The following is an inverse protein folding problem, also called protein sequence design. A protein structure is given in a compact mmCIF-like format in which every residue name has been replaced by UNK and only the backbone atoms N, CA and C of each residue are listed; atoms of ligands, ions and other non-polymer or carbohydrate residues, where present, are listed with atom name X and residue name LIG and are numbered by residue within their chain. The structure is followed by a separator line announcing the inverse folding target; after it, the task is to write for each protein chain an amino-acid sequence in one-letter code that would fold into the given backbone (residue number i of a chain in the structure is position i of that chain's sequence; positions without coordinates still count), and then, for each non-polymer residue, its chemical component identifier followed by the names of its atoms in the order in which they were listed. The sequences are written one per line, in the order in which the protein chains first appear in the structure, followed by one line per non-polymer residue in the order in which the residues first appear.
data_IF_187882224268
#
_entry.id   IF_187882224268
#
_cell.length_a   1.000
_cell.length_b   1.000
_cell.length_c   1.000
_cell.angle_alpha   90.00
_cell.angle_beta   90.00
_cell.angle_gamma   90.00
#
_symmetry.space_group_name_H-M   'P 1'
#
loop_
_entity.id
_entity.type
_entity.pdbx_description
1 polymer ?
#
# COMPACT_ATOMS: atom_id res chain seq x y z
N UNK A 1 -18.52 -15.67 -13.71
CA UNK A 1 -17.72 -16.01 -14.35
C UNK A 1 -18.16 -16.21 -15.70
N UNK A 2 -18.60 -15.61 -16.78
CA UNK A 2 -18.95 -15.88 -18.55
C UNK A 2 -18.36 -15.72 -19.28
N UNK A 3 -16.96 -14.83 -19.06
CA UNK A 3 -15.94 -15.21 -20.17
C UNK A 3 -14.92 -13.69 -20.19
N UNK A 4 -15.76 -12.89 -19.68
CA UNK A 4 -14.80 -11.62 -19.50
C UNK A 4 -14.18 -11.31 -18.72
N UNK A 5 -13.52 -11.76 -17.83
CA UNK A 5 -12.05 -11.96 -17.14
C UNK A 5 -11.39 -13.52 -17.58
N UNK A 6 -11.68 -13.34 -19.03
CA UNK A 6 -10.82 -14.74 -19.50
C UNK A 6 -9.51 -13.97 -19.75
N UNK A 7 -9.28 -12.69 -20.05
CA UNK A 7 -7.56 -11.89 -20.29
C UNK A 7 -7.18 -12.09 -19.32
N UNK A 8 -7.74 -11.82 -18.13
CA UNK A 8 -7.34 -11.83 -16.49
C UNK A 8 -6.45 -12.95 -16.59
N UNK A 9 -7.29 -14.16 -16.64
CA UNK A 9 -6.48 -16.11 -16.30
C UNK A 9 -5.43 -15.93 -17.18
N UNK A 10 -5.46 -15.16 -19.00
CA UNK A 10 -4.39 -15.66 -19.44
C UNK A 10 -3.44 -14.49 -19.05
N UNK A 11 -3.58 -13.59 -18.73
CA UNK A 11 -2.29 -12.32 -18.04
C UNK A 11 -1.43 -13.15 -17.04
N UNK A 12 -2.51 -13.76 -15.80
CA UNK A 12 -2.34 -14.54 -14.69
C UNK A 12 -1.42 -15.25 -14.84
N UNK A 13 -1.26 -16.16 -16.13
CA UNK A 13 -0.77 -17.07 -16.56
C UNK A 13 0.41 -17.04 -17.22
N UNK A 14 0.91 -15.98 -17.64
CA UNK A 14 2.52 -16.06 -17.90
C UNK A 14 3.82 -16.80 -16.79
N UNK A 15 3.69 -15.98 -15.81
CA UNK A 15 4.50 -16.54 -14.73
C UNK A 15 4.75 -18.41 -14.96
N UNK A 16 3.62 -19.07 -14.84
CA UNK A 16 4.32 -20.45 -15.63
C UNK A 16 3.60 -21.00 -14.36
N UNK A 17 3.00 -20.11 -12.95
CA UNK A 17 2.51 -21.20 -12.24
C UNK A 17 1.00 -21.99 -11.96
N UNK A 18 0.64 -21.43 -12.67
CA UNK A 18 -0.95 -22.07 -12.82
C UNK A 18 -1.15 -21.81 -14.69
N UNK A 19 -1.81 -22.54 -15.34
CA UNK A 19 -2.30 -22.14 -16.50
C UNK A 19 -3.45 -21.41 -16.47
N UNK A 20 -3.73 -21.00 -17.21
CA UNK A 20 -5.07 -19.71 -17.58
C UNK A 20 -6.80 -20.50 -17.44
N UNK A 21 -6.66 -21.75 -17.74
CA UNK A 21 -7.45 -23.20 -17.28
C UNK A 21 -7.80 -23.03 -15.36
N UNK A 22 -6.38 -23.49 -15.13
CA UNK A 22 -6.12 -23.74 -13.78
C UNK A 22 -6.72 -22.35 -13.13
N UNK A 23 -6.16 -21.12 -13.02
CA UNK A 23 -6.35 -19.78 -12.42
C UNK A 23 -7.96 -19.72 -12.84
N UNK A 24 -8.66 -20.09 -13.93
CA UNK A 24 -10.05 -19.90 -13.82
C UNK A 24 -11.46 -20.54 -13.20
N UNK A 25 -10.55 -22.24 -13.04
CA UNK A 25 -11.25 -23.53 -12.45
C UNK A 25 -10.56 -22.76 -11.26
N UNK A 26 -9.86 -22.04 -10.31
CA UNK A 26 -9.81 -21.64 -9.13
C UNK A 26 -10.54 -20.46 -8.74
N UNK A 27 -10.42 -19.50 -9.40
CA UNK A 27 -11.22 -18.24 -9.16
C UNK A 27 -12.73 -18.22 -9.14
N UNK A 28 -13.42 -19.47 -10.19
CA UNK A 28 -14.98 -20.01 -10.77
C UNK A 28 -15.32 -20.70 -9.32
N UNK A 29 -14.51 -21.59 -8.40
CA UNK A 29 -14.85 -21.85 -7.37
C UNK A 29 -14.66 -20.75 -5.93
N UNK A 30 -14.04 -20.22 -5.80
CA UNK A 30 -13.69 -18.60 -4.99
C UNK A 30 -14.63 -17.73 -5.32
N UNK A 31 -15.19 -16.99 -6.24
CA UNK A 31 -15.90 -16.66 -6.47
C UNK A 31 -17.79 -17.14 -6.31
N UNK A 32 -17.62 -18.24 -6.25
CA UNK A 32 -18.78 -19.07 -6.50
C UNK A 32 -20.03 -18.31 -5.23
N UNK A 33 -20.61 -17.80 -5.59
CA UNK A 33 -21.93 -16.92 -5.47
C UNK A 33 -23.36 -17.65 -5.61
N UNK A 34 -24.17 -17.55 -5.45
CA UNK A 34 -25.72 -17.63 -5.92
C UNK A 34 -26.51 -16.42 -6.23
N UNK A 35 -26.14 -15.44 -5.93
CA UNK A 35 -26.45 -13.89 -5.68
C UNK A 35 -25.71 -13.46 -7.22
N UNK A 36 -26.07 -12.03 -7.42
CA UNK A 36 -25.83 -11.48 -8.56
C UNK A 36 -25.40 -10.29 -8.30
N UNK A 37 -26.75 -9.61 -7.86
CA UNK A 37 -26.09 -8.13 -7.34
C UNK A 37 -26.59 -7.95 -5.81
N UNK A 38 -25.50 -7.30 -4.80
CA UNK A 38 -26.22 -6.64 -3.34
C UNK A 38 -26.26 -5.52 -3.65
N UNK A 39 -27.09 -4.74 -2.82
CA UNK A 39 -27.10 -3.56 -2.64
C UNK A 39 -27.37 -3.32 -1.02
N UNK A 40 -26.26 -2.13 -0.87
CA UNK A 40 -26.20 -1.42 0.70
C UNK A 40 -26.56 -0.14 0.93
N UNK A 41 -27.06 0.07 1.80
CA UNK A 41 -27.77 1.17 1.92
C UNK A 41 -28.14 1.65 4.08
N UNK A 42 -27.00 1.85 4.41
CA UNK A 42 -27.08 2.55 6.16
C UNK A 42 -26.20 0.85 6.62
N UNK A 43 -27.80 0.17 7.53
CA UNK A 43 -27.97 -0.85 7.79
C UNK A 43 -28.45 -1.42 7.38
N UNK A 44 -29.47 -0.94 5.89
CA UNK A 44 -30.04 -2.54 5.10
C UNK A 44 -29.60 -3.14 3.92
N UNK A 45 -29.29 -4.24 3.63
CA UNK A 45 -28.77 -5.03 2.47
C UNK A 45 -29.76 -5.93 1.87
N UNK A 46 -29.85 -5.71 0.42
CA UNK A 46 -30.62 -6.28 -0.36
C UNK A 46 -29.92 -7.03 -1.45
N UNK A 47 -29.93 -8.58 -1.42
CA UNK A 47 -30.00 -9.55 -1.95
C UNK A 47 -30.55 -9.67 -3.29
N UNK A 48 -30.06 -10.15 -4.27
CA UNK A 48 -30.33 -10.27 -5.77
C UNK A 48 -30.23 -11.25 -6.26
N UNK A 49 -31.01 -12.12 -6.37
CA UNK A 49 -30.51 -13.80 -6.65
C UNK A 49 -30.35 -13.86 -8.35
N UNK A 50 -29.91 -15.42 -9.01
CA UNK A 50 -29.46 -15.13 -10.53
C UNK A 50 -30.86 -15.25 -11.55
N UNK A 51 -32.19 -15.64 -10.59
CA UNK A 51 -33.62 -16.04 -10.85
C UNK A 51 -34.09 -14.46 -11.11
N UNK A 52 -33.69 -13.73 -10.48
CA UNK A 52 -33.97 -11.95 -9.80
C UNK A 52 -34.94 -12.23 -9.08
N UNK A 53 -35.14 -13.17 -7.95
CA UNK A 53 -35.71 -12.74 -6.50
C UNK A 53 -34.92 -12.19 -5.87
N UNK A 54 -35.53 -11.47 -5.43
CA UNK A 54 -35.07 -10.30 -4.19
C UNK A 54 -35.20 -10.45 -2.80
N UNK A 55 -34.47 -10.76 -1.90
CA UNK A 55 -34.69 -10.65 -0.58
C UNK A 55 -33.74 -9.83 0.51
N UNK A 56 -34.36 -9.07 1.23
CA UNK A 56 -33.57 -7.92 1.74
C UNK A 56 -34.19 -8.22 3.56
N UNK A 57 -33.00 -7.48 4.08
CA UNK A 57 -33.17 -7.24 5.86
C UNK A 57 -32.38 -6.22 6.08
N UNK A 58 -32.56 -5.50 7.31
CA UNK A 58 -31.64 -4.89 8.15
C UNK A 58 -30.56 -6.04 8.78
N UNK A 59 -29.47 -5.31 9.79
CA UNK A 59 -28.43 -5.99 9.52
C UNK A 59 -27.97 -5.18 10.60
N UNK A 60 -27.53 -5.83 11.86
CA UNK A 60 -26.66 -5.38 12.80
C UNK A 60 -25.36 -6.03 12.94
N UNK A 61 -24.07 -4.99 13.32
CA UNK A 61 -22.89 -5.39 13.86
C UNK A 61 -22.67 -6.40 15.06
N UNK A 62 -21.98 -7.29 15.04
CA UNK A 62 -21.94 -7.87 15.85
C UNK A 62 -20.23 -8.18 16.56
N UNK A 63 -19.69 -6.85 15.73
CA UNK A 63 -18.05 -7.37 15.93
C UNK A 63 -16.98 -7.78 14.72
N UNK A 64 -15.83 -8.30 15.22
CA UNK A 64 -14.70 -8.58 14.24
C UNK A 64 -14.18 -9.77 14.30
N UNK A 65 -13.37 -10.41 13.86
CA UNK A 65 -12.14 -11.25 14.32
C UNK A 65 -11.08 -11.33 13.21
N UNK A 66 -10.39 -11.39 13.68
CA UNK A 66 -8.80 -11.80 12.34
C UNK A 66 -8.82 -12.83 11.60
N UNK A 67 -9.45 -13.30 10.74
CA UNK A 67 -8.95 -14.55 10.05
C UNK A 67 -7.43 -14.44 9.89
N UNK A 68 -6.52 -15.93 10.30
CA UNK A 68 -5.44 -16.19 10.10
C UNK A 68 -5.11 -16.89 9.05
N UNK A 69 -4.81 -16.82 7.69
CA UNK A 69 -4.63 -17.83 6.54
C UNK A 69 -3.95 -18.72 6.29
N UNK A 70 -3.62 -19.95 5.66
CA UNK A 70 -2.76 -21.14 6.00
C UNK A 70 -1.60 -20.43 4.62
N UNK A 71 -2.06 -18.98 4.06
CA UNK A 71 -0.23 -18.56 3.13
C UNK A 71 0.19 -17.83 4.42
N UNK A 72 -0.14 -17.50 5.67
CA UNK A 72 0.68 -16.80 6.66
C UNK A 72 -0.30 -15.24 6.73
N UNK A 73 -0.92 -14.84 5.46
CA UNK A 73 -1.45 -13.54 5.39
C UNK A 73 -2.96 -13.46 6.42
N UNK A 74 -3.28 -12.18 6.72
CA UNK A 74 -4.12 -12.02 8.23
C UNK A 74 -4.65 -11.08 7.39
N UNK A 75 -6.23 -11.17 7.89
CA UNK A 75 -7.80 -10.10 7.44
C UNK A 75 -8.34 -10.01 8.77
N UNK A 76 -9.11 -8.87 8.54
CA UNK A 76 -10.13 -8.37 9.06
C UNK A 76 -11.73 -8.88 8.49
N UNK A 77 -12.33 -9.39 9.18
CA UNK A 77 -13.40 -9.86 9.51
C UNK A 77 -14.60 -9.69 10.11
N UNK A 78 -15.33 -8.36 9.29
CA UNK A 78 -16.60 -7.90 9.94
C UNK A 78 -17.93 -8.61 10.15
N UNK A 79 -18.51 -9.19 11.41
CA UNK A 79 -19.49 -9.82 11.32
C UNK A 79 -20.95 -9.37 11.71
N UNK A 80 -21.53 -9.41 10.61
CA UNK A 80 -23.54 -9.13 10.96
C UNK A 80 -24.23 -9.99 10.99
N UNK A 81 -25.50 -9.86 11.61
CA UNK A 81 -26.45 -10.51 12.01
C UNK A 81 -27.51 -10.30 11.50
N UNK A 82 -29.04 -10.55 11.19
CA UNK A 82 -30.13 -10.33 10.14
C UNK A 82 -30.74 -10.04 11.10
N UNK A 83 -31.61 -8.19 11.82
CA UNK A 83 -32.72 -8.28 12.96
C UNK A 83 -33.84 -8.80 11.85
N UNK A 84 -34.35 -8.87 10.75
CA UNK A 84 -35.51 -10.57 10.62
C UNK A 84 -34.68 -12.02 10.08
N UNK A 85 -34.53 -12.74 10.97
CA UNK A 85 -34.00 -14.35 10.37
C UNK A 85 -35.12 -14.97 9.78
N UNK A 86 -36.76 -14.29 9.00
CA UNK A 86 -37.42 -14.59 8.67
C UNK A 86 -37.42 -13.98 6.97
N UNK A 87 -36.48 -13.29 6.88
CA UNK A 87 -36.91 -12.18 5.43
C UNK A 87 -36.75 -13.24 4.03
N UNK A 88 -35.40 -14.00 4.46
CA UNK A 88 -35.19 -15.07 3.28
C UNK A 88 -34.24 -14.53 2.98
N UNK A 89 -33.42 -13.45 3.88
CA UNK A 89 -31.72 -13.09 3.49
C UNK A 89 -30.75 -13.59 4.32
N UNK A 90 -29.78 -13.55 4.01
CA UNK A 90 -28.69 -14.71 4.78
C UNK A 90 -28.85 -14.15 6.42
N UNK A 91 -28.54 -14.95 7.10
CA UNK A 91 -29.20 -14.82 8.62
C UNK A 91 -28.12 -14.20 9.22
N UNK A 92 -26.41 -14.63 8.69
CA UNK A 92 -25.31 -14.26 9.63
C UNK A 92 -24.19 -13.79 7.86
N UNK A 93 -24.05 -12.42 7.96
CA UNK A 93 -22.70 -12.31 6.63
C UNK A 93 -21.29 -11.46 7.70
N UNK A 94 -20.67 -12.30 7.05
CA UNK A 94 -18.75 -11.80 7.28
C UNK A 94 -18.39 -11.28 5.92
N UNK A 95 -18.11 -9.44 6.13
CA UNK A 95 -17.33 -8.61 5.09
C UNK A 95 -16.05 -8.82 5.32
N UNK A 96 -15.30 -8.71 4.14
CA UNK A 96 -13.77 -8.35 4.07
C UNK A 96 -13.48 -7.60 2.82
N UNK A 97 -12.60 -6.60 3.38
CA UNK A 97 -12.30 -5.30 2.04
C UNK A 97 -11.10 -5.31 1.68
N UNK A 98 -10.47 -6.43 2.15
CA UNK A 98 -8.97 -6.26 2.52
C UNK A 98 -8.41 -5.48 3.18
N UNK A 99 -8.94 -3.91 3.23
CA UNK A 99 -7.81 -2.84 3.82
C UNK A 99 -8.61 -2.89 5.38
N UNK A 100 -7.69 -2.13 5.62
CA UNK A 100 -7.29 -2.38 7.06
C UNK A 100 -7.40 -0.64 7.80
N UNK A 101 -7.92 0.01 7.03
CA UNK A 101 -8.20 1.11 7.81
C UNK A 101 -9.43 2.11 7.05
N UNK A 102 -9.86 3.11 7.31
CA UNK A 102 -11.22 3.20 6.29
C UNK A 102 -11.36 4.39 4.97
N UNK A 103 -11.21 3.56 4.32
CA UNK A 103 -10.81 4.03 2.75
C UNK A 103 -11.96 3.24 1.55
N UNK A 104 -11.78 3.58 0.96
CA UNK A 104 -12.98 3.52 -0.28
C UNK A 104 -12.82 2.17 -0.93
N UNK A 105 -12.95 0.61 -0.79
CA UNK A 105 -13.13 -1.09 -0.90
C UNK A 105 -13.33 -0.96 -2.71
N UNK A 106 -12.31 -1.56 -3.11
CA UNK A 106 -12.78 -2.01 -5.02
C UNK A 106 -13.83 -3.30 -5.13
N UNK A 107 -13.76 -3.86 -4.05
CA UNK A 107 -14.21 -4.94 -3.91
C UNK A 107 -14.30 -5.27 -2.96
N UNK A 108 -15.70 -6.08 -2.44
CA UNK A 108 -16.02 -7.29 -1.27
C UNK A 108 -15.98 -8.35 -1.67
N UNK A 109 -15.62 -9.09 -0.69
CA UNK A 109 -15.72 -10.51 -0.06
C UNK A 109 -16.73 -10.64 0.75
N UNK A 110 -18.20 -11.36 0.85
CA UNK A 110 -19.07 -11.38 1.42
C UNK A 110 -19.59 -12.66 1.17
N UNK A 111 -18.92 -13.16 2.92
CA UNK A 111 -19.13 -14.77 3.10
C UNK A 111 -20.56 -14.92 4.00
N UNK A 112 -21.38 -15.90 3.91
CA UNK A 112 -22.85 -15.60 3.98
C UNK A 112 -23.55 -17.61 4.84
N UNK A 113 -24.30 -17.60 5.87
CA UNK A 113 -24.82 -18.64 6.17
C UNK A 113 -26.28 -18.44 6.98
N UNK A 114 -27.14 -19.29 7.13
CA UNK A 114 -28.66 -18.94 7.36
C UNK A 114 -28.44 -19.70 9.19
N UNK A 115 -27.44 -20.55 9.54
CA UNK A 115 -27.01 -21.29 10.24
C UNK A 115 -26.49 -20.95 11.43
N UNK A 116 -25.28 -20.18 11.47
CA UNK A 116 -24.31 -19.47 12.10
C UNK A 116 -23.01 -19.01 11.46
N UNK A 117 -22.36 -17.87 12.03
CA UNK A 117 -21.09 -17.72 11.36
C UNK A 117 -19.75 -19.10 11.20
N UNK A 118 -20.21 -19.95 12.12
CA UNK A 118 -19.07 -21.01 12.54
C UNK A 118 -19.65 -22.53 11.07
N UNK A 119 -20.89 -22.02 10.60
CA UNK A 119 -21.60 -22.87 9.38
C UNK A 119 -20.92 -21.85 8.14
N UNK A 120 -20.23 -20.48 7.98
CA UNK A 120 -19.55 -20.46 7.24
C UNK A 120 -18.72 -21.56 6.66
N UNK A 121 -18.50 -21.88 6.01
CA UNK A 121 -17.65 -23.52 5.59
C UNK A 121 -16.80 -22.95 4.50
N UNK A 122 -15.22 -23.09 4.14
CA UNK A 122 -14.00 -23.18 3.61
C UNK A 122 -14.00 -21.87 3.06
N UNK A 123 -13.35 -20.94 4.18
CA UNK A 123 -13.27 -19.73 3.55
C UNK A 123 -12.11 -19.59 2.63
N UNK A 124 -11.18 -20.51 2.86
CA UNK A 124 -9.46 -20.64 2.13
C UNK A 124 -10.35 -21.02 0.56
N UNK A 125 -11.42 -21.52 0.14
CA UNK A 125 -12.05 -22.11 -0.75
C UNK A 125 -13.26 -21.91 -1.65
N UNK A 126 -13.58 -20.92 -0.76
CA UNK A 126 -15.31 -19.67 -1.00
C UNK A 126 -15.18 -18.20 -0.81
N UNK A 127 -15.04 -17.45 -1.50
CA UNK A 127 -14.59 -16.43 -1.13
C UNK A 127 -15.61 -15.25 -2.34
N UNK A 128 -17.17 -15.49 -1.99
CA UNK A 128 -18.05 -14.61 -2.88
C UNK A 128 -17.75 -12.79 -3.00
N UNK A 129 -17.35 -12.74 -4.41
CA UNK A 129 -16.47 -11.56 -4.55
C UNK A 129 -17.22 -10.48 -5.12
N UNK A 130 -17.70 -9.18 -5.22
CA UNK A 130 -18.55 -8.29 -5.34
C UNK A 130 -17.70 -7.27 -5.75
N UNK A 131 -17.76 -6.57 -7.09
CA UNK A 131 -17.12 -5.41 -7.33
C UNK A 131 -18.50 -3.88 -7.40
N UNK A 132 -18.10 -2.80 -7.70
CA UNK A 132 -18.42 -2.08 -7.87
C UNK A 132 -19.71 -1.75 -9.11
N UNK A 133 -20.92 -1.96 -9.10
CA UNK A 133 -22.06 -2.10 -9.96
C UNK A 133 -21.75 -1.05 -11.33
N UNK A 134 -20.74 -0.31 -10.81
CA UNK A 134 -20.83 1.14 -11.96
C UNK A 134 -19.99 0.43 -13.07
N UNK A 135 -18.64 -0.35 -12.74
CA UNK A 135 -17.66 -1.07 -13.04
C UNK A 135 -17.97 -1.65 -14.60
N UNK A 136 -17.35 -1.20 -15.84
CA UNK A 136 -17.33 -1.97 -16.65
C UNK A 136 -16.64 -3.50 -16.92
N UNK A 137 -16.75 -4.58 -17.44
CA UNK A 137 -16.26 -6.22 -17.92
C UNK A 137 -14.85 -6.02 -17.84
N UNK A 138 -14.21 -4.81 -18.35
CA UNK A 138 -13.10 -4.60 -19.22
C UNK A 138 -11.98 -4.37 -17.41
N UNK A 139 -13.03 -2.70 -17.02
CA UNK A 139 -12.58 -2.11 -15.79
C UNK A 139 -12.05 -3.54 -14.55
N UNK A 140 -13.45 -4.26 -14.56
CA UNK A 140 -13.23 -5.34 -13.24
C UNK A 140 -11.30 -6.48 -13.94
N UNK A 141 -11.63 -6.25 -15.05
CA UNK A 141 -10.45 -7.15 -15.78
C UNK A 141 -9.30 -6.50 -15.52
N UNK A 142 -9.16 -5.43 -15.43
CA UNK A 142 -8.33 -4.45 -14.88
C UNK A 142 -7.61 -4.77 -13.17
N UNK A 143 -9.07 -4.40 -12.53
CA UNK A 143 -9.09 -5.01 -10.88
C UNK A 143 -8.24 -5.95 -10.65
N UNK A 144 -9.07 -7.32 -11.42
CA UNK A 144 -9.00 -8.45 -11.10
C UNK A 144 -7.26 -8.86 -11.99
N UNK A 145 -6.65 -8.29 -12.76
CA UNK A 145 -5.11 -8.51 -12.86
C UNK A 145 -3.88 -7.83 -11.84
N UNK A 146 -4.86 -6.72 -11.36
CA UNK A 146 -3.94 -6.09 -10.36
C UNK A 146 -3.25 -4.37 -11.06
N UNK A 147 -3.65 -4.52 -12.41
CA UNK A 147 -3.00 -2.72 -12.86
C UNK A 147 -3.83 -1.85 -12.53
N UNK A 148 -3.21 -1.09 -11.57
CA UNK A 148 -3.85 0.31 -11.18
C UNK A 148 -3.36 1.49 -12.23
N UNK A 149 -3.94 2.45 -12.58
CA UNK A 149 -4.15 3.06 -13.66
C UNK A 149 -3.25 3.76 -13.99
N UNK A 150 -2.42 3.85 -15.03
CA UNK A 150 -1.19 4.97 -15.19
C UNK A 150 -1.55 5.79 -16.38
N UNK A 151 -1.74 6.99 -16.33
CA UNK A 151 -1.65 7.78 -17.43
C UNK A 151 -0.74 7.90 -18.55
N UNK A 152 -0.61 7.92 -19.59
CA UNK A 152 0.43 8.41 -20.87
C UNK A 152 -0.35 7.32 -22.25
N UNK A 153 -0.82 7.48 -23.18
CA UNK A 153 -1.59 8.99 -24.31
C UNK A 153 -2.48 8.53 -25.07
N UNK A 154 -2.94 9.08 -26.26
CA UNK A 154 -2.90 10.37 -27.22
C UNK A 154 -3.77 11.04 -27.02
N UNK A 155 -3.95 12.77 -27.00
CA UNK A 155 -4.93 13.59 -27.90
C UNK A 155 -6.08 13.53 -27.86
N UNK A 156 -6.58 15.36 -27.40
CA UNK A 156 -7.80 15.97 -28.00
C UNK A 156 -9.29 15.80 -27.65
N UNK A 157 -9.80 16.48 -26.90
CA UNK A 157 -10.38 17.53 -27.28
C UNK A 157 -11.58 18.02 -25.74
N UNK A 158 -11.65 19.41 -26.22
CA UNK A 158 -12.53 20.44 -24.58
C UNK A 158 -13.51 19.69 -24.15
N UNK A 159 -13.26 19.86 -22.37
CA UNK A 159 -14.34 19.79 -21.83
C UNK A 159 -13.83 20.16 -20.20
N UNK A 160 -14.18 21.42 -20.01
CA UNK A 160 -14.32 22.07 -18.27
C UNK A 160 -14.90 21.12 -17.67
N UNK A 161 -14.44 20.28 -16.52
CA UNK A 161 -14.65 19.52 -15.65
C UNK A 161 -14.32 20.15 -14.43
N UNK A 162 -14.72 20.84 -13.33
CA UNK A 162 -14.80 20.70 -11.82
C UNK A 162 -14.52 19.59 -11.09
N UNK A 163 -13.60 19.14 -10.83
CA UNK A 163 -12.94 17.92 -9.92
C UNK A 163 -13.42 18.79 -8.57
N UNK A 164 -14.79 17.85 -8.11
CA UNK A 164 -15.03 17.52 -6.58
C UNK A 164 -13.65 16.57 -5.77
N UNK A 165 -13.64 17.38 -4.97
CA UNK A 165 -11.95 17.02 -4.06
C UNK A 165 -12.32 15.72 -3.47
N UNK A 166 -11.95 14.96 -4.28
CA UNK A 166 -11.45 13.28 -2.89
C UNK A 166 -9.98 13.94 -1.91
N UNK A 167 -10.14 13.29 -1.24
CA UNK A 167 -9.02 13.51 -0.17
C UNK A 167 -7.80 13.59 -0.43
N UNK A 168 -6.50 14.13 -0.84
CA UNK A 168 -5.60 13.41 -1.49
C UNK A 168 -4.87 12.60 -0.52
N UNK A 169 -4.42 11.60 -0.67
CA UNK A 169 -3.24 10.84 -0.03
C UNK A 169 -2.47 11.77 0.56
N UNK A 170 -1.65 12.22 1.60
CA UNK A 170 -1.18 12.89 2.18
C UNK A 170 -0.10 11.50 2.88
N UNK A 171 1.31 11.41 2.08
CA UNK A 171 2.35 10.60 2.45
C UNK A 171 2.86 11.22 4.12
N UNK A 172 2.31 10.31 5.48
CA UNK A 172 2.82 11.03 6.19
C UNK A 172 4.22 11.20 6.61
N UNK A 173 5.31 10.34 5.90
CA UNK A 173 7.15 10.53 6.48
C UNK A 173 7.58 11.71 5.98
N UNK A 174 6.87 12.66 6.41
CA UNK A 174 7.45 14.50 6.18
C UNK A 174 8.32 14.65 6.61
N UNK A 175 8.54 13.90 7.80
CA UNK A 175 10.06 13.83 8.82
C UNK A 175 11.38 13.13 7.76
N UNK A 176 11.37 12.52 6.57
CA UNK A 176 12.45 12.21 6.00
C UNK A 176 12.84 13.39 4.74
N UNK A 177 11.86 14.55 5.36
CA UNK A 177 12.98 16.03 4.25
C UNK A 177 13.40 16.64 5.57
N UNK A 178 14.40 16.87 5.15
CA UNK A 178 15.62 18.00 6.43
C UNK A 178 14.76 19.03 6.38
N UNK A 179 14.22 19.74 5.32
CA UNK A 179 13.78 20.79 5.38
C UNK A 179 12.16 21.14 6.16
N UNK A 180 11.35 19.99 5.43
CA UNK A 180 9.91 19.51 6.28
C UNK A 180 10.88 19.48 8.02
N UNK A 181 11.51 18.58 8.22
CA UNK A 181 12.20 18.43 10.29
C UNK A 181 12.44 19.27 10.34
N UNK A 182 12.88 21.02 9.74
CA UNK A 182 13.25 22.34 10.88
C UNK A 182 11.93 23.09 10.19
N UNK A 183 11.19 23.48 9.78
CA UNK A 183 9.83 23.40 9.94
C UNK A 183 9.02 22.92 11.16
N UNK A 184 9.08 21.50 11.34
CA UNK A 184 8.31 21.23 12.53
C UNK A 184 9.25 21.61 13.96
N UNK A 185 10.50 21.64 13.70
CA UNK A 185 11.11 21.83 14.88
C UNK A 185 11.14 23.14 15.24
N UNK A 186 11.00 24.31 14.74
CA UNK A 186 10.57 25.33 14.54
C UNK A 186 8.94 25.96 15.28
N UNK A 187 8.33 25.12 14.65
CA UNK A 187 6.77 25.29 15.35
C UNK A 187 6.77 24.36 16.54
N UNK A 188 7.41 23.16 17.18
CA UNK A 188 7.72 22.58 17.86
C UNK A 188 8.01 24.09 19.53
N UNK A 189 9.09 24.45 19.00
CA UNK A 189 10.09 25.37 19.49
C UNK A 189 8.88 26.62 20.36
N UNK A 190 8.24 27.03 19.11
CA UNK A 190 7.38 28.65 19.23
C UNK A 190 5.79 27.88 20.26
N UNK A 191 5.88 26.57 20.03
CA UNK A 191 4.41 26.15 21.38
C UNK A 191 5.22 25.71 22.29
N UNK A 192 6.15 25.56 22.86
CA UNK A 192 6.97 25.31 24.22
C UNK A 192 7.59 26.68 24.71
N UNK A 193 7.89 27.35 23.66
CA UNK A 193 7.71 29.29 23.93
C UNK A 193 6.40 29.95 24.54
N UNK A 194 5.59 29.14 23.84
CA UNK A 194 3.95 29.56 24.46
C UNK A 194 3.59 28.79 26.12
N UNK A 195 4.15 28.38 26.38
CA UNK A 195 3.72 27.18 27.50
C UNK A 195 4.77 27.71 28.82
N UNK A 196 5.93 28.01 28.39
CA UNK A 196 6.95 28.51 29.30
C UNK A 196 8.07 29.70 28.55
N UNK A 197 7.01 30.63 29.00
CA UNK A 197 7.79 31.58 28.01
C UNK A 197 9.20 32.51 28.85
N UNK A 198 9.36 32.06 30.52
CA UNK A 198 10.44 32.07 31.80
C UNK A 198 11.71 31.67 30.87
N UNK A 199 11.53 30.96 29.79
CA UNK A 199 12.61 29.83 29.40
C UNK A 199 13.48 29.80 27.78
N UNK A 200 12.10 31.01 27.38
CA UNK A 200 12.21 31.29 25.59
C UNK A 200 13.35 31.04 25.13
N UNK A 201 14.50 31.81 25.90
CA UNK A 201 16.08 32.36 24.84
C UNK A 201 16.84 30.92 24.94
N UNK A 202 16.59 30.23 25.76
CA UNK A 202 17.08 28.49 25.79
C UNK A 202 16.86 27.77 24.98
N UNK A 203 15.03 27.85 24.70
CA UNK A 203 14.48 27.23 23.49
C UNK A 203 15.05 27.24 22.30
N UNK A 204 14.75 28.71 22.32
CA UNK A 204 15.31 29.28 20.60
C UNK A 204 16.85 29.12 20.45
N UNK A 205 17.83 28.78 21.51
CA UNK A 205 19.08 28.95 21.41
C UNK A 205 19.33 27.56 20.34
N UNK A 206 18.33 26.28 21.97
CA UNK A 206 18.24 25.07 21.07
C UNK A 206 17.99 24.99 19.45
N UNK A 207 17.00 25.48 19.25
CA UNK A 207 16.45 25.40 17.74
C UNK A 207 17.43 26.04 16.85
N UNK A 208 18.04 26.84 16.83
CA UNK A 208 18.83 27.32 16.28
C UNK A 208 20.34 26.73 16.21
N UNK A 209 20.36 25.84 17.42
CA UNK A 209 21.51 25.36 17.01
C UNK A 209 21.30 23.86 16.13
N UNK A 210 19.69 23.32 16.63
CA UNK A 210 19.54 22.02 15.59
C UNK A 210 19.64 21.99 14.47
N UNK A 211 18.92 23.56 13.95
CA UNK A 211 18.26 23.43 12.76
C UNK A 211 19.83 23.96 11.94
N UNK A 212 20.84 24.20 12.60
CA UNK A 212 21.76 24.66 11.54
C UNK A 212 22.54 23.18 11.05
N UNK A 213 22.18 21.80 12.07
CA UNK A 213 23.00 20.25 11.91
C UNK A 213 22.11 20.10 10.89
N UNK A 214 20.56 20.33 10.58
CA UNK A 214 19.87 20.08 9.37
C UNK A 214 20.48 20.71 8.66
N UNK A 215 20.86 22.00 8.27
CA UNK A 215 21.16 22.70 7.16
C UNK A 215 22.13 22.44 6.51
N UNK A 216 23.69 21.65 7.34
CA UNK A 216 24.58 21.30 7.08
C UNK A 216 24.46 19.87 6.23
N UNK A 217 23.76 19.09 6.97
CA UNK A 217 23.18 17.89 6.67
C UNK A 217 22.59 17.81 4.95
N UNK A 218 21.54 18.68 4.74
CA UNK A 218 20.67 19.47 3.51
C UNK A 218 21.67 19.59 2.61
N UNK A 219 22.42 20.83 2.65
CA UNK A 219 23.68 20.80 2.14
C UNK A 219 24.79 19.62 1.31
N UNK A 220 24.92 18.39 2.32
CA UNK A 220 25.30 17.60 1.83
C UNK A 220 24.88 16.71 1.23
N UNK A 221 23.47 16.84 0.87
CA UNK A 221 22.22 15.88 0.60
C UNK A 221 22.56 16.23 -1.37
N UNK A 222 22.26 17.59 -1.06
CA UNK A 222 22.37 18.46 -2.31
C UNK A 222 23.02 18.43 -3.46
N UNK A 223 25.00 18.46 -2.58
CA UNK A 223 25.98 18.52 -2.97
C UNK A 223 26.02 17.02 -3.46
N UNK A 224 25.76 15.77 -3.07
CA UNK A 224 26.07 14.60 -3.60
C UNK A 224 25.24 14.40 -4.75
N UNK A 225 24.16 14.84 -4.72
CA UNK A 225 23.02 14.55 -5.57
C UNK A 225 23.38 15.47 -6.85
N UNK A 226 23.45 16.63 -6.56
CA UNK A 226 23.85 17.37 -7.62
C UNK A 226 25.16 17.12 -8.32
N UNK A 227 25.75 16.29 -8.01
CA UNK A 227 27.22 15.61 -8.46
C UNK A 227 27.26 14.67 -9.11
N UNK A 228 26.24 13.63 -8.68
CA UNK A 228 25.43 12.62 -9.15
C UNK A 228 24.94 12.25 -10.74
N UNK A 229 25.64 11.10 -11.50
CA UNK A 229 24.67 10.85 -12.90
C UNK A 229 24.20 10.14 -12.49
N UNK A 230 23.79 9.38 -11.12
CA UNK A 230 22.29 8.20 -10.90
C UNK A 230 21.34 9.48 -10.45
N UNK A 231 20.84 9.80 -11.01
CA UNK A 231 19.32 10.21 -10.15
C UNK A 231 17.70 9.35 -10.28
N UNK A 232 18.37 8.25 -10.30
CA UNK A 232 16.66 7.37 -9.93
C UNK A 232 16.90 6.56 -8.91
N UNK A 233 16.15 6.30 -7.97
CA UNK A 233 16.67 4.98 -6.94
C UNK A 233 15.66 3.85 -7.19
N UNK A 234 16.17 2.87 -7.01
CA UNK A 234 15.20 1.45 -7.05
C UNK A 234 14.98 0.61 -5.57
N UNK A 235 13.75 0.76 -4.78
CA UNK A 235 13.92 0.02 -3.90
C UNK A 235 12.50 -1.56 -4.15
N UNK A 236 13.65 -2.35 -3.26
CA UNK A 236 13.26 -3.65 -3.49
C UNK A 236 12.09 -3.90 -1.94
N UNK A 237 11.84 -2.69 -1.79
CA UNK A 237 11.01 -3.06 -0.26
C UNK A 237 10.06 -1.82 -0.68
N UNK A 238 9.46 -1.59 0.42
CA UNK A 238 8.21 -0.11 0.90
C UNK A 238 9.15 1.23 0.80
N UNK A 239 8.62 2.22 -0.17
CA UNK A 239 8.78 3.77 -0.08
C UNK A 239 8.32 4.72 1.00
N UNK A 240 9.31 5.06 2.07
CA UNK A 240 8.55 6.14 2.74
C UNK A 240 9.57 7.74 2.47
N UNK A 241 9.89 7.49 1.49
CA UNK A 241 11.03 8.74 1.23
C UNK A 241 10.73 9.60 0.27
N UNK A 242 9.33 9.87 -0.11
CA UNK A 242 8.97 10.98 -1.07
C UNK A 242 9.01 12.31 -0.74
N UNK A 243 8.87 12.66 0.34
CA UNK A 243 9.57 14.09 0.27
C UNK A 243 10.94 14.36 0.57
N UNK A 244 11.68 13.04 0.43
CA UNK A 244 13.54 12.98 0.13
C UNK A 244 13.62 13.58 -1.12
N UNK A 245 13.14 12.86 -1.90
CA UNK A 245 12.97 12.42 -3.89
C UNK A 245 12.81 13.57 -3.89
N UNK A 246 11.85 14.49 -3.57
CA UNK A 246 11.06 15.37 -4.04
C UNK A 246 11.97 16.71 -3.72
N UNK A 247 12.81 16.34 -2.57
CA UNK A 247 13.64 17.41 -2.02
C UNK A 247 14.85 17.93 -2.50
N UNK A 248 15.40 16.63 -3.62
CA UNK A 248 16.57 16.76 -4.11
C UNK A 248 16.85 16.84 -5.82
N UNK A 249 15.05 16.54 -6.25
CA UNK A 249 14.86 16.00 -7.26
C UNK A 249 15.49 14.73 -8.06
N UNK A 250 15.34 13.56 -7.43
CA UNK A 250 15.54 12.15 -7.48
C UNK A 250 14.23 11.87 -7.96
N UNK A 251 14.12 10.96 -8.81
CA UNK A 251 13.45 9.86 -9.27
C UNK A 251 13.20 8.47 -8.20
N UNK A 252 12.34 7.53 -8.27
CA UNK A 252 11.90 6.12 -7.96
C UNK A 252 11.50 5.05 -8.42
N UNK A 253 11.58 3.96 -8.11
CA UNK A 253 10.72 2.66 -7.94
C UNK A 253 11.06 2.06 -7.15
N UNK A 254 9.43 1.55 -6.41
CA UNK A 254 9.54 0.97 -5.23
C UNK A 254 8.76 -0.60 -5.56
N UNK A 255 9.10 -1.41 -4.32
CA UNK A 255 8.66 -2.81 -4.52
C UNK A 255 6.84 -2.20 -4.08
N UNK A 256 6.09 -1.41 -3.15
CA UNK A 256 5.11 -0.90 -2.47
C UNK A 256 5.02 1.03 -2.57
N UNK A 257 3.74 0.74 -2.87
CA UNK A 257 3.79 2.55 -2.53
C UNK A 257 3.63 2.29 -0.46
N UNK A 258 4.28 4.17 -0.31
CA UNK A 258 4.90 4.09 0.99
C UNK A 258 3.54 3.64 2.15
N UNK A 259 2.45 3.87 2.12
CA UNK A 259 0.89 3.26 3.21
C UNK A 259 1.02 1.86 2.94
N UNK A 260 1.46 0.97 1.78
CA UNK A 260 0.83 -0.58 2.05
C UNK A 260 1.32 -1.45 3.07
N UNK A 261 0.06 -1.84 3.17
CA UNK A 261 0.20 -2.69 4.55
C UNK A 261 0.42 -3.96 3.71
N UNK A 262 0.84 -4.27 2.46
CA UNK A 262 1.83 -5.50 1.79
C UNK A 262 2.80 -5.99 2.17
N UNK A 263 3.04 -7.13 2.42
CA UNK A 263 4.03 -8.50 2.18
C UNK A 263 4.63 -8.33 1.23
N UNK A 264 3.98 -9.22 0.38
CA UNK A 264 4.84 -9.98 -0.59
C UNK A 264 4.64 -8.82 -2.19
N UNK A 265 5.69 -8.80 -2.93
CA UNK A 265 5.08 -7.72 -3.96
C UNK A 265 4.92 -8.77 -4.93
N UNK A 266 3.74 -8.74 -5.98
CA UNK A 266 3.62 -9.24 -7.26
C UNK A 266 4.46 -9.48 -8.06
N UNK A 267 4.20 -10.71 -8.77
CA UNK A 267 5.44 -11.25 -9.93
C UNK A 267 5.87 -10.40 -11.05
N UNK A 268 4.49 -9.47 -11.28
CA UNK A 268 4.98 -8.49 -12.20
C UNK A 268 5.60 -6.98 -11.64
N UNK A 269 5.19 -6.97 -10.31
CA UNK A 269 6.01 -5.86 -9.40
C UNK A 269 7.44 -6.22 -9.42
N UNK A 270 7.98 -7.31 -9.46
CA UNK A 270 9.35 -8.18 -9.22
C UNK A 270 9.88 -7.95 -10.77
N UNK A 271 9.14 -8.08 -11.32
CA UNK A 271 9.77 -8.51 -12.90
C UNK A 271 9.80 -7.06 -13.42
N UNK A 272 9.25 -5.73 -13.25
CA UNK A 272 8.99 -4.54 -13.45
C UNK A 272 10.31 -3.84 -13.23
N UNK A 273 10.25 -4.20 -11.51
CA UNK A 273 11.98 -3.81 -11.07
C UNK A 273 12.81 -4.52 -11.45
N UNK A 274 12.75 -5.72 -11.33
CA UNK A 274 13.59 -6.45 -12.09
C UNK A 274 13.86 -6.24 -14.00
N UNK A 275 13.43 -5.41 -14.88
CA UNK A 275 13.68 -4.65 -16.11
C UNK A 275 14.22 -3.34 -15.44
N UNK A 276 13.79 -2.50 -14.87
CA UNK A 276 13.92 -1.46 -14.18
C UNK A 276 15.69 -1.17 -14.11
N UNK A 277 15.74 -1.95 -13.38
CA UNK A 277 17.15 -1.88 -12.96
C UNK A 277 18.14 -2.30 -13.86
N UNK A 278 17.79 -3.14 -14.79
CA UNK A 278 18.82 -3.09 -15.96
C UNK A 278 18.34 -2.02 -17.57
N UNK A 279 17.53 -1.45 -17.61
CA UNK A 279 16.86 -0.31 -18.35
C UNK A 279 18.04 0.84 -17.70
N UNK A 280 17.99 1.49 -16.16
CA UNK A 280 19.05 2.42 -15.90
C UNK A 280 19.90 2.24 -15.29
N UNK A 281 20.77 0.81 -15.89
CA UNK A 281 21.98 0.41 -15.53
C UNK A 281 22.48 0.50 -13.77
N UNK A 282 21.23 0.09 -13.04
CA UNK A 282 21.62 0.26 -11.80
C UNK A 282 22.14 -0.77 -11.15
N UNK A 283 23.27 -0.51 -10.17
CA UNK A 283 24.34 -1.58 -9.64
C UNK A 283 23.74 -1.57 -7.75
N UNK A 284 22.89 -1.02 -7.46
CA UNK A 284 22.35 -1.13 -6.31
C UNK A 284 20.86 -1.57 -5.97
N UNK A 285 20.15 -1.78 -5.32
CA UNK A 285 18.86 -2.03 -4.69
C UNK A 285 18.83 -1.55 -3.64
N UNK A 286 17.70 -1.21 -3.13
CA UNK A 286 17.78 -0.21 -1.36
C UNK A 286 16.44 -0.55 -1.25
N UNK A 287 16.70 -0.97 0.21
CA UNK A 287 15.83 -2.14 1.34
C UNK A 287 15.76 -0.84 2.64
N UNK A 288 14.67 -1.41 4.03
CA UNK A 288 14.29 -0.85 4.99
C UNK A 288 15.26 -1.21 5.74
N UNK A 289 15.52 -0.47 7.16
CA UNK A 289 15.72 -1.43 8.00
C UNK A 289 15.18 -2.30 8.81
N UNK A 290 15.49 -3.49 9.65
CA UNK A 290 15.25 -4.35 9.48
C UNK A 290 14.34 -5.68 8.49
N UNK A 291 14.83 -4.89 7.54
CA UNK A 291 13.83 -5.48 5.97
C UNK A 291 14.86 -7.13 6.14
N UNK A 292 13.82 -7.68 5.37
CA UNK A 292 14.01 -9.09 5.17
C UNK A 292 14.92 -9.56 3.88
N UNK A 293 14.72 -8.77 3.27
CA UNK A 293 15.26 -8.39 1.62
C UNK A 293 14.88 -9.52 0.59
N UNK A 294 14.15 -10.59 0.94
CA UNK A 294 13.59 -11.61 0.37
C UNK A 294 12.88 -10.69 -0.83
N UNK A 295 11.94 -9.83 -1.28
CA UNK A 295 12.00 -9.08 -2.56
C UNK A 295 13.03 -8.69 -3.13
N UNK A 296 13.86 -7.72 -2.34
CA UNK A 296 15.08 -7.31 -3.21
C UNK A 296 16.30 -8.27 -3.78
N UNK A 297 16.61 -9.66 -3.04
CA UNK A 297 16.92 -10.74 -3.27
C UNK A 297 16.23 -11.69 -4.77
N UNK A 298 15.06 -11.45 -4.63
CA UNK A 298 14.05 -11.87 -5.77
C UNK A 298 13.96 -11.07 -6.85
N UNK A 299 13.79 -9.78 -7.12
CA UNK A 299 14.19 -8.88 -8.25
C UNK A 299 15.59 -8.95 -8.25
N UNK A 300 16.54 -9.08 -8.37
CA UNK A 300 18.06 -9.13 -8.49
C UNK A 300 18.19 -10.62 -8.91
N UNK A 301 17.59 -11.67 -8.83
CA UNK A 301 17.59 -12.65 -9.19
C UNK A 301 16.97 -13.08 -10.80
N UNK A 302 15.86 -11.95 -10.46
CA UNK A 302 14.94 -12.47 -11.89
C UNK A 302 15.66 -10.64 -13.01
N UNK A 303 16.19 -9.96 -12.32
CA UNK A 303 16.97 -9.68 -13.23
C UNK A 303 18.43 -9.93 -13.87
N UNK A 304 19.17 -10.80 -13.25
CA UNK A 304 20.12 -11.76 -13.88
C UNK A 304 21.55 -10.62 -13.78
N UNK A 305 21.61 -9.75 -13.19
CA UNK A 305 22.33 -8.86 -12.42
C UNK A 305 22.68 -8.92 -11.49
N UNK A 306 24.46 -8.26 -11.09
CA UNK A 306 24.65 -8.76 -9.46
C UNK A 306 24.61 -7.58 -9.07
N UNK A 307 23.67 -7.34 -8.22
CA UNK A 307 23.75 -5.60 -7.52
C UNK A 307 23.77 -5.99 -6.20
N UNK A 308 24.48 -4.79 -5.47
CA UNK A 308 24.70 -4.57 -4.06
C UNK A 308 23.24 -4.07 -3.14
N UNK A 309 22.83 -5.02 -1.99
CA UNK A 309 21.83 -4.71 -1.61
C UNK A 309 22.20 -3.06 -0.37
N UNK A 310 21.79 -2.09 -0.69
CA UNK A 310 22.18 -0.69 0.27
C UNK A 310 20.74 -0.66 1.21
N UNK A 311 20.80 -0.35 2.75
CA UNK A 311 19.57 -0.03 3.45
C UNK A 311 19.83 1.64 3.51
N UNK A 312 18.08 2.09 3.74
CA UNK A 312 17.67 3.47 4.22
C UNK A 312 17.33 3.63 5.19
N UNK A 313 17.37 3.63 6.70
CA UNK A 313 16.69 3.88 7.57
C UNK A 313 15.62 4.64 7.52
N UNK A 314 14.24 4.65 7.50
CA UNK A 314 13.26 5.12 7.59
C UNK A 314 12.92 6.36 8.87
N UNK A 315 13.63 5.88 10.16
CA UNK A 315 13.30 6.64 10.81
C UNK A 315 12.42 6.60 11.85
N UNK A 316 11.16 5.17 11.08
CA UNK A 316 9.84 5.27 12.33
C UNK A 316 10.65 4.21 13.44
N UNK A 317 11.39 3.47 13.40
CA UNK A 317 11.57 2.39 14.35
C UNK A 317 13.12 2.83 14.89
N UNK A 318 13.67 2.51 16.24
CA UNK A 318 15.06 2.71 16.85
C UNK A 318 15.05 1.52 17.55
N UNK A 319 15.99 0.85 18.14
CA UNK A 319 16.14 -0.42 18.55
C UNK A 319 16.54 0.25 20.16
N UNK A 320 16.65 -0.57 21.36
CA UNK A 320 17.06 -0.36 22.38
C UNK A 320 19.02 -0.73 22.24
N UNK A 321 19.34 -0.80 21.39
CA UNK A 321 20.84 -1.01 21.16
C UNK A 321 21.04 0.47 20.66
N UNK A 322 20.20 0.43 19.47
CA UNK A 322 20.64 1.72 18.59
C UNK A 322 21.10 3.33 19.87
N UNK A 323 19.58 3.09 20.58
CA UNK A 323 19.75 4.40 22.03
C UNK A 323 20.66 4.32 22.54
N UNK A 324 21.42 2.52 22.76
CA UNK A 324 22.38 2.89 23.86
C UNK A 324 23.92 3.05 23.10
N UNK A 325 23.73 3.23 21.88
CA UNK A 325 25.09 3.62 20.96
C UNK A 325 24.83 4.91 20.84
N UNK A 326 24.12 5.81 20.88
CA UNK A 326 23.53 6.96 20.97
C UNK A 326 23.65 8.06 19.38
N UNK A 327 22.70 6.52 19.29
CA UNK A 327 21.19 6.87 17.81
C UNK A 327 20.26 8.14 18.02
N UNK A 328 20.17 8.87 16.99
CA UNK A 328 19.22 10.13 17.20
C UNK A 328 18.78 10.66 15.95
N UNK A 329 17.92 10.91 15.37
CA UNK A 329 17.29 11.49 14.08
C UNK A 329 18.50 12.09 13.39
N UNK A 330 19.72 12.89 13.53
CA UNK A 330 20.72 13.42 12.79
C UNK A 330 21.61 12.37 12.54
N UNK A 331 21.78 11.68 13.01
CA UNK A 331 23.32 10.40 13.44
C UNK A 331 22.53 9.54 12.11
N UNK A 332 20.84 8.99 12.29
CA UNK A 332 20.38 8.64 11.27
C UNK A 332 20.08 8.95 9.54
N UNK A 333 19.87 10.40 9.59
CA UNK A 333 19.91 10.77 8.61
C UNK A 333 21.36 11.03 8.05
N UNK A 334 22.31 11.14 8.78
CA UNK A 334 23.75 10.83 8.27
C UNK A 334 24.27 9.72 7.59
N UNK A 335 23.74 8.57 8.47
CA UNK A 335 23.84 7.13 8.47
C UNK A 335 23.11 6.92 6.90
N UNK A 336 22.24 7.49 6.44
CA UNK A 336 21.35 7.52 5.40
C UNK A 336 22.20 8.28 4.10
N UNK A 337 22.74 9.65 4.76
CA UNK A 337 23.68 10.27 3.65
C UNK A 337 24.84 9.29 3.30
N UNK A 338 25.56 8.65 4.22
CA UNK A 338 26.50 7.82 4.31
C UNK A 338 26.73 6.38 3.06
N UNK A 339 25.25 6.14 3.29
CA UNK A 339 24.92 4.85 2.64
C UNK A 339 24.86 5.67 0.61
N UNK A 340 24.22 6.88 0.95
CA UNK A 340 23.71 7.18 -0.31
C UNK A 340 25.10 7.63 -1.42
N UNK A 341 25.77 8.18 -0.27
CA UNK A 341 26.92 8.92 -0.40
C UNK A 341 28.23 7.39 -0.69
N UNK A 342 27.82 6.49 -0.68
CA UNK A 342 28.05 5.29 -1.12
C UNK A 342 27.87 5.06 -2.55
N UNK A 343 26.75 4.81 -2.83
CA UNK A 343 26.27 4.62 -4.55
C UNK A 343 26.14 5.69 -5.99
N UNK A 344 26.13 7.14 -5.03
CA UNK A 344 25.78 8.37 -6.01
C UNK A 344 26.80 8.77 -6.06
N UNK A 345 27.94 7.97 -6.82
CA UNK A 345 29.39 8.41 -7.07
C UNK A 345 29.69 8.75 -8.77
#
# INVERSE_FOLDING_TARGET
LDGSLDEAWEHKSEDGSMTAKEYKDYYTKGYKTDYNTISIHDDHIKFTDKDGKVTESDYKYTGYFIQDWSTGTRAAMYRFEAEDKNSGAPVYIEFNDHIIEPEKAEHFHIRMSDESYDAIVDPEGNWPTFFDAALTPDEVCDEVIGHGHSDEDEDEDEHEHEHEEGEEEYDEHVWLSLKNAKVLCAEIEKNIEAIDPDNAADYKANLDSYTAKLDELDGKFQTLVDGSSVKTLVFGDRFPFRYFVDDYALDYYAAFIGCSAETEASFETISFLANKVNELDCNTIFTLENSSKDIANTIISTSGKSLDIAELNSLQSVSKEDISSGASYISLMQQNYDVLAGVLK
#
